data_IF_837563267953
#
_entry.id   IF_837563267953
#
_cell.length_a   1.000
_cell.length_b   1.000
_cell.length_c   1.000
_cell.angle_alpha   90.00
_cell.angle_beta   90.00
_cell.angle_gamma   90.00
#
_symmetry.space_group_name_H-M   'P 1'
#
loop_
_entity.id
_entity.type
_entity.pdbx_description
1 polymer ?
#
# COMPACT_ATOMS: atom_id res chain seq x y z
N UNK A 1 -12.98 -69.31 33.57
CA UNK A 1 -11.52 -68.97 33.90
C UNK A 1 -10.64 -70.24 33.25
N UNK A 2 -9.64 -69.56 33.33
CA UNK A 2 -8.88 -68.56 33.08
C UNK A 2 -7.70 -68.51 31.85
N UNK A 3 -7.57 -67.54 31.11
CA UNK A 3 -6.52 -66.65 30.88
C UNK A 3 -5.75 -67.44 29.43
N UNK A 4 -5.54 -66.64 28.33
CA UNK A 4 -4.49 -65.85 27.45
C UNK A 4 -3.53 -66.91 27.16
N UNK A 5 -2.97 -65.93 26.07
CA UNK A 5 -1.63 -66.74 24.54
C UNK A 5 -2.21 -67.65 23.93
N UNK A 6 -2.55 -66.78 22.59
CA UNK A 6 -1.81 -66.24 21.63
C UNK A 6 -2.54 -65.32 20.61
N UNK A 7 -2.30 -64.14 21.12
CA UNK A 7 -3.24 -62.46 20.22
C UNK A 7 -1.71 -61.93 20.09
N UNK A 8 -0.75 -62.35 19.47
CA UNK A 8 1.01 -61.71 19.33
C UNK A 8 1.62 -62.50 18.26
N UNK A 9 1.06 -62.46 17.69
CA UNK A 9 1.91 -62.09 15.89
C UNK A 9 1.40 -61.99 14.70
N UNK A 10 0.56 -61.05 14.81
CA UNK A 10 0.22 -59.95 14.25
C UNK A 10 -0.01 -58.53 14.51
N UNK A 11 1.02 -58.25 14.75
CA UNK A 11 1.66 -56.70 15.41
C UNK A 11 3.16 -56.21 15.35
N UNK A 12 3.93 -56.81 14.06
CA UNK A 12 5.16 -56.42 14.15
C UNK A 12 5.21 -56.26 12.11
N UNK A 13 4.12 -55.93 11.14
CA UNK A 13 4.31 -56.04 10.28
C UNK A 13 3.63 -54.44 10.12
N UNK A 14 3.76 -53.49 10.84
CA UNK A 14 3.16 -51.89 10.58
C UNK A 14 4.04 -51.24 10.89
N UNK A 15 5.31 -51.62 11.66
CA UNK A 15 6.14 -50.30 12.09
C UNK A 15 7.64 -50.50 11.74
N UNK A 16 7.80 -50.50 10.43
CA UNK A 16 9.13 -49.91 9.79
C UNK A 16 8.92 -49.59 7.83
N UNK A 17 9.09 -48.48 7.90
CA UNK A 17 9.62 -47.71 6.20
C UNK A 17 7.84 -47.63 5.70
N UNK A 18 8.01 -46.24 5.59
CA UNK A 18 8.68 -45.06 5.30
C UNK A 18 7.80 -43.79 5.70
N UNK A 19 8.44 -42.89 6.76
CA UNK A 19 8.08 -41.41 6.80
C UNK A 19 8.01 -40.95 5.66
N UNK A 20 6.17 -40.69 4.81
CA UNK A 20 6.08 -39.76 4.34
C UNK A 20 6.62 -38.55 4.41
N UNK A 21 8.19 -37.71 4.21
CA UNK A 21 8.36 -36.30 4.47
C UNK A 21 6.72 -36.08 3.77
N UNK A 22 6.41 -35.59 4.98
CA UNK A 22 6.00 -33.99 4.23
C UNK A 22 6.45 -33.40 3.83
N UNK A 23 6.48 -33.29 2.07
CA UNK A 23 7.26 -32.19 1.35
C UNK A 23 6.94 -30.84 1.76
N UNK A 24 7.88 -30.55 2.92
CA UNK A 24 7.67 -28.79 3.24
C UNK A 24 7.98 -28.23 2.11
N UNK A 25 6.48 -27.75 1.99
CA UNK A 25 6.43 -27.44 0.73
C UNK A 25 7.15 -25.77 0.38
N UNK A 26 8.30 -26.27 -0.21
CA UNK A 26 9.48 -25.36 -0.29
C UNK A 26 8.38 -24.21 -0.55
N UNK A 27 8.30 -22.91 0.33
CA UNK A 27 7.91 -21.73 0.17
C UNK A 27 8.75 -21.03 -0.76
N UNK A 28 7.27 -20.42 -1.70
CA UNK A 28 7.68 -20.07 -3.13
C UNK A 28 8.76 -19.23 -2.16
N UNK A 29 9.81 -19.20 -2.45
CA UNK A 29 10.65 -17.41 -2.69
C UNK A 29 10.30 -16.22 -3.24
N UNK A 30 9.81 -15.54 -1.93
CA UNK A 30 9.36 -14.12 -2.38
C UNK A 30 10.64 -13.48 -3.32
N UNK A 31 10.21 -13.29 -4.42
CA UNK A 31 10.68 -12.34 -5.24
C UNK A 31 10.62 -10.88 -4.73
N UNK A 32 12.18 -10.05 -4.21
CA UNK A 32 12.39 -9.11 -3.65
C UNK A 32 14.21 -8.72 -3.86
N UNK A 33 14.11 -7.21 -4.29
CA UNK A 33 15.58 -7.00 -4.31
C UNK A 33 16.06 -6.11 -2.82
N UNK A 34 16.91 -6.43 -2.63
CA UNK A 34 17.61 -6.18 -0.76
C UNK A 34 18.66 -5.36 -1.31
N UNK A 35 18.31 -3.39 -1.09
CA UNK A 35 19.64 -3.03 -1.01
C UNK A 35 20.44 -2.58 0.43
N UNK A 36 21.39 -3.17 0.80
CA UNK A 36 21.99 -2.22 1.61
C UNK A 36 22.37 -1.24 1.81
N UNK A 37 21.98 -0.09 2.84
CA UNK A 37 22.03 1.42 3.37
C UNK A 37 23.04 1.52 4.22
N UNK A 38 23.17 0.56 5.16
CA UNK A 38 24.17 0.56 6.29
C UNK A 38 24.53 -0.75 7.15
N UNK A 39 25.89 -1.33 7.19
CA UNK A 39 26.62 -1.86 7.28
C UNK A 39 27.45 -1.67 8.91
N UNK A 40 27.44 -2.67 9.92
CA UNK A 40 28.26 -2.55 10.92
C UNK A 40 28.64 -4.51 11.24
N UNK A 41 29.59 -4.16 12.61
CA UNK A 41 30.01 -5.63 12.70
C UNK A 41 28.83 -6.12 13.42
N UNK A 42 27.40 -5.40 13.52
CA UNK A 42 26.36 -5.94 14.14
C UNK A 42 24.90 -6.10 13.94
N UNK A 43 24.96 -4.82 12.67
CA UNK A 43 23.69 -4.52 12.09
C UNK A 43 23.59 -4.94 10.98
N UNK A 44 22.69 -5.00 10.15
CA UNK A 44 22.34 -4.54 8.58
C UNK A 44 21.06 -3.76 8.67
N UNK A 45 21.22 -2.38 7.47
CA UNK A 45 20.61 -1.76 7.25
C UNK A 45 20.10 -1.41 5.72
N UNK A 46 18.38 -2.05 5.62
CA UNK A 46 18.94 -1.67 3.74
C UNK A 46 17.18 -1.35 3.62
N UNK A 47 17.13 -1.22 2.29
CA UNK A 47 15.69 -1.14 1.66
C UNK A 47 15.10 -1.87 0.69
N UNK A 48 13.96 -2.63 1.00
CA UNK A 48 13.40 -3.54 -0.05
C UNK A 48 12.18 -2.18 -1.19
N UNK A 49 12.48 -1.96 -1.90
CA UNK A 49 11.73 -1.62 -3.15
C UNK A 49 10.27 -2.79 -3.03
N UNK A 50 8.97 -2.12 -2.77
CA UNK A 50 7.83 -3.11 -2.81
C UNK A 50 7.31 -2.71 -4.21
N UNK A 51 5.87 -3.31 -4.53
CA UNK A 51 5.31 -3.06 -5.81
C UNK A 51 4.03 -4.08 -5.13
N UNK A 52 2.93 -3.52 -6.31
CA UNK A 52 1.87 -4.44 -5.22
C UNK A 52 1.67 -5.72 -5.83
N UNK A 53 0.59 -6.65 -4.76
CA UNK A 53 0.31 -7.83 -5.09
C UNK A 53 -0.78 -8.01 -5.15
N UNK A 54 -1.03 -8.51 -6.57
CA UNK A 54 -2.58 -8.86 -6.75
C UNK A 54 -3.16 -6.95 -6.70
N UNK A 55 -2.73 -6.00 -7.10
CA UNK A 55 -3.08 -4.72 -6.85
C UNK A 55 -3.40 -3.93 -5.55
N UNK A 56 -3.21 -4.52 -4.72
CA UNK A 56 -3.16 -3.97 -3.38
C UNK A 56 -1.68 -4.08 -3.02
N UNK A 57 -1.84 -3.05 -1.73
CA UNK A 57 -0.49 -2.84 -0.30
C UNK A 57 -0.15 -4.42 -0.18
N UNK A 58 1.27 -4.58 -0.33
CA UNK A 58 1.50 -6.77 0.49
C UNK A 58 1.14 -5.89 1.82
N UNK A 59 0.44 -6.93 2.23
CA UNK A 59 0.05 -7.17 3.59
C UNK A 59 1.41 -6.97 4.47
N UNK A 60 1.14 -7.03 5.69
CA UNK A 60 2.13 -7.02 6.74
C UNK A 60 3.05 -8.54 7.03
N UNK A 61 2.22 -9.31 6.92
CA UNK A 61 2.75 -10.89 7.17
C UNK A 61 3.54 -10.70 5.62
N UNK A 62 3.36 -10.83 4.36
CA UNK A 62 4.45 -10.75 3.50
C UNK A 62 5.34 -9.55 3.71
N UNK A 63 5.30 -8.79 4.16
CA UNK A 63 6.58 -8.23 4.71
C UNK A 63 7.15 -8.38 5.52
N UNK A 64 6.72 -9.15 6.67
CA UNK A 64 7.42 -10.17 7.43
C UNK A 64 8.15 -11.72 7.04
N UNK A 65 7.62 -11.54 6.29
CA UNK A 65 8.11 -12.88 5.37
C UNK A 65 9.71 -12.68 4.69
N UNK A 66 9.40 -11.64 4.06
CA UNK A 66 10.57 -10.86 2.95
C UNK A 66 11.75 -10.55 4.23
N UNK A 67 11.29 -9.84 5.32
CA UNK A 67 12.04 -9.53 6.12
C UNK A 67 12.68 -10.73 7.16
N UNK A 68 12.61 -11.98 7.37
CA UNK A 68 12.50 -12.85 7.95
C UNK A 68 14.05 -13.90 6.89
N UNK A 69 13.27 -13.88 5.90
CA UNK A 69 13.83 -14.50 4.27
C UNK A 69 15.61 -13.68 4.43
N UNK A 70 15.57 -11.97 4.25
CA UNK A 70 17.18 -11.18 4.65
C UNK A 70 17.74 -11.94 5.78
N UNK A 71 17.26 -11.87 7.22
CA UNK A 71 17.78 -12.33 8.35
C UNK A 71 18.38 -13.89 8.31
N UNK A 72 17.50 -14.70 7.76
CA UNK A 72 17.88 -16.05 7.21
C UNK A 72 19.39 -15.89 6.10
N UNK A 73 18.77 -15.57 5.34
CA UNK A 73 20.51 -15.01 3.94
C UNK A 73 21.81 -14.39 4.99
N UNK A 74 21.50 -13.76 6.29
CA UNK A 74 22.52 -12.61 6.77
C UNK A 74 22.74 -12.65 8.03
N UNK A 75 23.25 -14.21 8.56
CA UNK A 75 23.51 -14.67 9.86
C UNK A 75 24.39 -14.03 10.54
N UNK A 76 25.15 -13.11 10.38
CA UNK A 76 26.25 -12.82 10.88
C UNK A 76 25.78 -11.61 12.01
N UNK A 77 24.74 -11.08 11.12
CA UNK A 77 23.90 -9.77 11.92
C UNK A 77 23.19 -9.99 13.35
N UNK A 78 22.94 -9.30 13.95
CA UNK A 78 21.97 -9.57 15.16
C UNK A 78 21.09 -8.65 14.97
N UNK A 79 21.50 -6.56 14.87
CA UNK A 79 19.84 -6.15 14.34
C UNK A 79 19.59 -5.77 12.96
N UNK A 80 18.77 -6.11 12.43
CA UNK A 80 18.01 -5.69 11.80
C UNK A 80 17.16 -4.52 11.33
N UNK A 81 16.82 -3.99 10.39
CA UNK A 81 16.52 -2.41 10.11
C UNK A 81 15.94 -2.52 8.42
N UNK A 82 14.70 -2.90 7.91
CA UNK A 82 14.50 -3.17 6.76
C UNK A 82 13.32 -2.25 6.78
N UNK A 83 13.40 -1.30 5.39
CA UNK A 83 12.74 -0.49 5.12
C UNK A 83 12.13 -1.27 3.73
N UNK A 84 10.75 -1.03 3.79
CA UNK A 84 10.15 -1.30 2.73
C UNK A 84 9.42 0.13 1.97
N UNK A 85 10.08 0.29 0.52
CA UNK A 85 9.47 1.83 0.02
C UNK A 85 8.82 1.24 -0.77
N UNK A 86 7.80 2.04 -0.97
CA UNK A 86 7.04 2.22 -2.19
C UNK A 86 7.31 3.64 -3.82
N UNK A 87 7.11 3.03 -4.80
CA UNK A 87 8.12 4.00 -5.81
C UNK A 87 7.30 5.43 -6.05
N UNK A 88 7.44 5.90 -4.64
CA UNK A 88 6.90 7.48 -5.03
C UNK A 88 8.23 8.04 -5.20
N UNK A 89 8.05 9.73 -6.56
CA UNK A 89 9.18 9.72 -7.29
C UNK A 89 8.84 11.45 -6.21
N UNK A 90 9.87 12.03 -6.27
CA UNK A 90 10.16 13.81 -5.70
C UNK A 90 10.46 14.14 -7.18
N UNK A 91 9.81 15.27 -8.25
CA UNK A 91 9.93 15.42 -8.97
C UNK A 91 10.87 16.99 -8.29
N UNK A 92 12.19 17.42 -8.74
CA UNK A 92 12.74 18.63 -8.95
C UNK A 92 13.44 18.66 -7.09
N UNK A 93 14.61 18.06 -7.04
CA UNK A 93 15.84 18.53 -5.72
C UNK A 93 15.76 19.04 -5.07
N UNK A 94 14.91 18.37 -3.53
CA UNK A 94 16.34 18.07 -2.86
C UNK A 94 14.93 17.43 -1.81
N UNK A 95 15.77 16.08 -1.64
CA UNK A 95 15.33 14.62 -0.51
C UNK A 95 15.82 15.41 0.64
N UNK A 96 14.84 15.90 2.00
CA UNK A 96 15.16 16.08 3.36
C UNK A 96 14.03 15.02 3.52
N UNK A 97 13.52 14.50 3.00
CA UNK A 97 12.05 13.43 4.00
C UNK A 97 12.07 12.54 2.93
N UNK A 98 12.27 10.80 3.68
CA UNK A 98 12.13 10.04 3.28
C UNK A 98 10.85 9.55 2.55
N UNK A 99 10.54 10.55 1.50
CA UNK A 99 8.78 10.37 0.93
C UNK A 99 8.63 8.99 0.58
N UNK A 100 9.72 8.35 0.70
CA UNK A 100 8.94 6.51 -0.34
C UNK A 100 9.31 5.35 1.11
N UNK A 101 9.18 6.08 2.04
CA UNK A 101 9.31 4.75 3.41
C UNK A 101 7.90 4.73 3.35
N UNK A 102 7.36 3.69 3.90
CA UNK A 102 5.85 2.70 3.68
C UNK A 102 6.12 2.29 5.15
N UNK A 103 6.64 1.06 5.33
CA UNK A 103 7.16 0.49 6.60
C UNK A 103 8.78 0.04 6.94
N UNK A 104 8.77 0.28 8.57
CA UNK A 104 9.99 -0.45 8.93
C UNK A 104 9.85 -1.69 9.39
N UNK A 105 10.67 -2.53 8.91
CA UNK A 105 10.94 -4.07 9.64
C UNK A 105 12.00 -3.86 10.43
N UNK A 106 11.84 -3.85 12.05
CA UNK A 106 12.85 -3.84 12.95
C UNK A 106 12.98 -5.65 13.82
N UNK A 107 13.93 -5.73 14.23
CA UNK A 107 14.28 -6.70 14.43
C UNK A 107 15.43 -6.84 15.56
N UNK A 108 16.00 -7.45 16.74
CA UNK A 108 17.09 -7.98 17.42
C UNK A 108 17.37 -8.98 16.90
N UNK A 109 18.22 -10.03 17.25
CA UNK A 109 18.39 -11.52 17.11
C UNK A 109 17.55 -12.19 18.36
N UNK A 110 17.48 -11.58 19.27
CA UNK A 110 17.11 -12.17 20.68
C UNK A 110 15.73 -12.08 20.52
N UNK A 111 14.82 -11.08 19.32
CA UNK A 111 13.71 -11.36 19.46
C UNK A 111 12.65 -12.61 18.81
N UNK A 112 11.75 -12.89 19.15
CA UNK A 112 10.57 -14.10 18.55
C UNK A 112 10.81 -13.81 16.97
N UNK A 113 10.09 -12.63 16.85
CA UNK A 113 9.41 -11.93 15.13
C UNK A 113 9.95 -10.25 14.99
N UNK A 114 9.65 -9.78 13.71
CA UNK A 114 9.96 -8.73 13.19
C UNK A 114 8.64 -7.78 14.26
N UNK A 115 9.16 -6.44 14.24
CA UNK A 115 7.82 -5.60 14.91
C UNK A 115 8.01 -4.49 13.27
N UNK A 116 6.35 -4.31 12.59
CA UNK A 116 6.35 -3.69 12.16
C UNK A 116 6.00 -2.39 12.54
N UNK A 117 6.98 -1.34 11.90
CA UNK A 117 5.82 0.45 11.95
C UNK A 117 5.76 1.03 10.95
N UNK A 118 4.43 1.64 10.45
CA UNK A 118 4.02 2.62 9.64
C UNK A 118 5.17 4.06 9.64
N UNK A 119 5.51 3.92 8.16
CA UNK A 119 6.93 5.00 8.30
C UNK A 119 6.07 6.11 7.53
N UNK A 120 5.00 6.30 7.32
CA UNK A 120 4.11 7.48 6.36
C UNK A 120 3.54 8.48 7.07
N UNK A 121 4.44 9.32 7.56
CA UNK A 121 4.28 10.48 8.40
C UNK A 121 3.77 11.47 7.31
N UNK A 122 2.64 12.13 7.71
CA UNK A 122 1.70 12.73 6.80
C UNK A 122 2.24 13.80 5.01
N UNK A 123 3.11 13.05 4.24
CA UNK A 123 3.56 13.18 3.38
C UNK A 123 3.36 14.75 2.48
N UNK A 124 4.26 15.60 2.29
CA UNK A 124 3.75 16.82 1.35
C UNK A 124 3.79 16.66 0.66
N UNK A 125 2.40 16.28 0.74
CA UNK A 125 1.83 15.83 -0.49
C UNK A 125 1.32 17.01 -2.24
N UNK A 126 1.97 18.08 -1.69
CA UNK A 126 1.96 18.83 -2.35
C UNK A 126 3.20 18.67 -4.06
N UNK A 127 4.20 18.16 -3.72
CA UNK A 127 5.25 17.60 -4.38
C UNK A 127 5.49 16.22 -4.75
N UNK A 128 4.36 15.54 -4.97
CA UNK A 128 4.49 14.50 -5.08
C UNK A 128 4.33 13.95 -6.49
N UNK A 129 5.41 13.14 -7.12
CA UNK A 129 5.18 12.63 -8.39
C UNK A 129 4.72 10.99 -8.43
N UNK A 130 3.61 10.33 -9.16
CA UNK A 130 3.39 9.46 -8.40
C UNK A 130 3.85 8.62 -9.54
N UNK A 131 4.32 7.41 -9.60
CA UNK A 131 4.46 5.94 -10.78
C UNK A 131 3.49 5.48 -11.02
N UNK A 132 3.44 5.54 -12.44
CA UNK A 132 1.94 5.01 -13.27
C UNK A 132 1.49 3.65 -12.48
N UNK A 133 2.48 2.69 -11.82
CA UNK A 133 1.69 1.09 -11.90
C UNK A 133 0.88 1.78 -10.68
N UNK A 134 0.66 2.89 -10.18
CA UNK A 134 0.09 2.94 -8.72
C UNK A 134 -1.31 4.19 -8.99
N UNK A 135 -1.13 4.41 -10.03
CA UNK A 135 -2.77 5.01 -10.50
C UNK A 135 -3.74 4.09 -10.71
N UNK A 136 -5.11 4.00 -10.17
CA UNK A 136 -6.01 3.30 -10.26
C UNK A 136 -5.96 2.07 -8.99
N UNK A 137 -5.25 2.11 -8.11
CA UNK A 137 -4.51 1.67 -6.74
C UNK A 137 -5.02 3.01 -5.00
N UNK A 138 -5.11 1.93 -4.59
CA UNK A 138 -5.13 2.84 -2.91
C UNK A 138 -5.64 4.19 -3.33
N UNK A 139 -6.79 4.59 -3.76
CA UNK A 139 -7.70 5.69 -3.79
C UNK A 139 -6.92 6.82 -4.87
N UNK A 140 -5.57 6.23 -5.50
CA UNK A 140 -5.25 7.18 -6.48
C UNK A 140 -5.70 7.23 -7.84
N UNK A 141 -5.91 8.62 -8.31
CA UNK A 141 -6.83 7.97 -9.48
C UNK A 141 -6.53 9.86 -10.19
N UNK A 142 -6.20 9.73 -11.78
CA UNK A 142 -6.40 10.37 -12.87
C UNK A 142 -7.33 11.54 -12.56
N UNK A 143 -7.67 12.63 -12.66
CA UNK A 143 -8.69 13.58 -12.65
C UNK A 143 -9.41 13.12 -13.78
N UNK A 144 -8.65 13.12 -15.04
CA UNK A 144 -9.31 13.20 -15.94
C UNK A 144 -10.14 11.91 -16.32
N UNK A 145 -9.77 10.81 -15.23
CA UNK A 145 -10.95 9.50 -15.40
C UNK A 145 -12.10 9.52 -14.22
N UNK A 146 -12.42 10.24 -13.19
CA UNK A 146 -13.19 10.32 -12.15
C UNK A 146 -14.05 10.72 -12.25
N UNK A 147 -14.48 11.71 -13.24
CA UNK A 147 -15.86 12.56 -13.23
C UNK A 147 -16.73 11.39 -14.61
N UNK A 148 -18.00 11.98 -14.50
CA UNK A 148 -18.99 11.89 -13.62
C UNK A 148 -18.99 11.89 -12.02
N UNK A 149 -18.83 12.26 -11.13
CA UNK A 149 -19.72 11.38 -9.90
C UNK A 149 -20.81 12.35 -9.27
N UNK A 150 -22.32 11.31 -8.94
CA UNK A 150 -23.53 12.62 -8.89
C UNK A 150 -23.77 11.96 -7.34
N UNK A 151 -24.46 12.79 -6.49
CA UNK A 151 -25.25 12.59 -5.28
C UNK A 151 -26.11 11.74 -5.68
N UNK A 152 -26.14 10.68 -4.58
CA UNK A 152 -27.51 9.95 -4.58
C UNK A 152 -26.60 8.60 -5.29
N UNK A 153 -25.42 8.84 -6.03
CA UNK A 153 -24.93 7.27 -6.28
C UNK A 153 -24.15 5.98 -5.39
N UNK A 154 -24.72 5.01 -5.88
CA UNK A 154 -24.46 4.16 -4.52
C UNK A 154 -22.71 4.20 -4.39
N UNK A 155 -22.25 3.78 -3.37
CA UNK A 155 -20.69 3.79 -3.43
C UNK A 155 -19.92 2.49 -4.06
N UNK A 156 -20.94 1.46 -4.00
CA UNK A 156 -20.53 0.58 -4.01
C UNK A 156 -19.97 0.31 -6.01
N UNK A 157 -21.16 1.03 -6.59
CA UNK A 157 -20.55 1.81 -8.06
C UNK A 157 -19.12 2.75 -8.05
N UNK A 158 -19.32 3.42 -7.33
CA UNK A 158 -17.84 4.28 -6.93
C UNK A 158 -16.86 3.78 -7.13
N UNK A 159 -16.66 2.63 -6.17
CA UNK A 159 -15.65 1.97 -5.62
C UNK A 159 -15.05 0.97 -7.05
N UNK A 160 -16.46 0.15 -7.52
CA UNK A 160 -16.18 -0.35 -8.65
C UNK A 160 -15.10 0.33 -9.81
N UNK A 161 -15.69 1.76 -10.00
CA UNK A 161 -15.24 2.47 -11.00
C UNK A 161 -13.91 3.15 -10.62
N UNK A 162 -13.53 3.73 -9.59
CA UNK A 162 -12.40 4.11 -8.75
C UNK A 162 -11.06 3.94 -7.98
N UNK A 163 -11.44 1.85 -7.75
CA UNK A 163 -10.65 0.98 -6.85
C UNK A 163 -11.03 1.81 -5.34
N UNK A 164 -10.78 0.82 -4.32
CA UNK A 164 -10.90 0.78 -3.06
C UNK A 164 -10.14 2.44 -2.96
N UNK A 165 -11.04 3.06 -1.70
CA UNK A 165 -10.31 4.39 -1.47
C UNK A 165 -9.56 4.13 -0.33
N UNK A 166 -8.52 5.38 -0.26
CA UNK A 166 -7.77 5.37 0.74
C UNK A 166 -8.00 5.07 1.83
N UNK A 167 -7.85 4.54 2.90
CA UNK A 167 -8.13 4.66 4.36
C UNK A 167 -8.03 5.63 5.35
N UNK A 168 -9.50 6.32 5.64
CA UNK A 168 -9.87 7.25 6.83
C UNK A 168 -9.36 6.29 7.85
N UNK A 169 -9.13 8.01 8.91
CA UNK A 169 -8.67 7.50 10.57
C UNK A 169 -10.05 6.56 10.89
N UNK A 170 -9.54 5.69 11.99
CA UNK A 170 -10.94 5.30 12.64
C UNK A 170 -11.59 6.04 13.88
N UNK A 171 -13.00 6.31 13.11
CA UNK A 171 -13.88 7.68 13.87
C UNK A 171 -14.90 7.70 13.65
N UNK A 172 -15.66 9.01 13.11
CA UNK A 172 -17.11 9.67 12.97
C UNK A 172 -17.05 9.12 11.15
N UNK A 173 -15.57 8.92 10.75
CA UNK A 173 -15.78 9.42 9.55
C UNK A 173 -15.49 8.08 8.48
N UNK A 174 -15.56 6.97 9.17
CA UNK A 174 -15.21 5.77 8.44
C UNK A 174 -16.24 5.30 7.23
N UNK A 175 -16.84 6.03 7.07
CA UNK A 175 -17.61 5.13 5.54
C UNK A 175 -17.35 6.65 4.61
N UNK A 176 -17.15 7.70 4.87
CA UNK A 176 -16.66 8.39 3.91
C UNK A 176 -15.03 7.91 3.34
N UNK A 177 -15.37 8.25 1.95
CA UNK A 177 -14.25 7.30 0.70
C UNK A 177 -13.19 8.82 0.53
N UNK A 178 -12.10 8.11 0.78
CA UNK A 178 -10.83 9.52 0.33
C UNK A 178 -10.12 9.01 -0.42
N UNK A 179 -9.91 9.73 -2.04
CA UNK A 179 -8.94 9.80 -3.03
C UNK A 179 -8.39 10.77 -2.96
N UNK A 180 -6.95 10.42 -3.54
CA UNK A 180 -6.10 10.79 -3.75
C UNK A 180 -5.95 11.18 -5.73
N UNK A 181 -6.08 12.68 -5.83
CA UNK A 181 -6.42 12.82 -7.43
C UNK A 181 -5.27 13.79 -7.85
N UNK A 182 -5.14 13.06 -9.39
CA UNK A 182 -3.19 13.53 -9.58
C UNK A 182 -3.83 14.04 -10.95
N UNK A 183 -2.86 14.69 -11.36
CA UNK A 183 -2.50 15.32 -12.75
C UNK A 183 -2.43 14.40 -14.27
N UNK A 184 -2.40 14.56 -15.41
CA UNK A 184 -1.69 13.36 -16.68
C UNK A 184 -0.67 13.17 -16.52
N UNK A 185 0.08 13.68 -15.67
CA UNK A 185 1.44 13.58 -15.46
C UNK A 185 1.43 12.78 -13.91
N UNK A 186 0.85 12.80 -13.21
CA UNK A 186 0.54 11.45 -12.02
C UNK A 186 1.00 12.32 -10.61
N UNK A 187 0.97 14.04 -10.68
CA UNK A 187 1.15 14.90 -9.95
C UNK A 187 0.43 15.26 -8.90
N UNK A 188 0.55 15.07 -7.75
CA UNK A 188 -0.86 15.28 -6.68
C UNK A 188 -1.61 16.77 -6.70
N UNK A 189 -2.49 16.61 -7.45
CA UNK A 189 -3.08 18.37 -7.14
C UNK A 189 -4.33 18.54 -6.43
N UNK A 190 -4.69 17.28 -5.53
CA UNK A 190 -5.58 17.42 -4.09
C UNK A 190 -6.59 16.07 -4.07
N UNK A 191 -7.27 16.14 -2.62
CA UNK A 191 -7.61 15.41 -2.21
C UNK A 191 -9.64 15.15 -2.57
N UNK A 192 -10.02 14.36 -2.89
CA UNK A 192 -11.68 13.97 -3.28
C UNK A 192 -12.16 13.28 -2.20
N UNK A 193 -12.87 14.02 -1.20
CA UNK A 193 -13.80 13.24 -0.16
C UNK A 193 -15.27 12.88 -0.75
N UNK A 194 -15.96 11.88 -0.32
CA UNK A 194 -16.72 11.58 -0.86
C UNK A 194 -17.51 11.08 0.21
N UNK A 195 -18.77 11.91 0.68
CA UNK A 195 -19.64 11.84 1.88
C UNK A 195 -20.74 10.66 1.94
N UNK A 196 -20.67 9.47 2.79
CA UNK A 196 -21.13 8.52 2.26
C UNK A 196 -22.30 8.61 3.52
N UNK A 197 -23.83 8.25 2.82
CA UNK A 197 -24.90 8.51 3.71
C UNK A 197 -25.75 7.32 3.72
N UNK A 198 -26.67 6.37 4.20
CA UNK A 198 -27.39 5.52 3.56
C UNK A 198 -26.78 4.50 2.19
N UNK A 199 -25.44 4.34 2.03
CA UNK A 199 -24.74 3.51 1.41
C UNK A 199 -25.09 4.38 -0.57
N UNK A 200 -25.07 5.52 0.02
CA UNK A 200 -25.05 6.72 -0.78
C UNK A 200 -24.25 7.77 -0.58
N UNK A 201 -23.43 8.17 -1.98
CA UNK A 201 -22.72 9.37 -1.98
C UNK A 201 -23.85 10.46 -1.38
N UNK A 202 -23.87 10.98 -0.38
CA UNK A 202 -24.39 12.58 0.22
C UNK A 202 -24.01 14.10 -0.36
N UNK A 203 -22.67 13.92 -0.37
CA UNK A 203 -21.88 15.33 -0.57
C UNK A 203 -20.28 14.42 -1.10
N UNK A 204 -20.11 15.73 -2.05
CA UNK A 204 -18.82 15.59 -2.72
C UNK A 204 -17.93 16.83 -2.49
N UNK A 205 -16.54 16.94 -2.17
CA UNK A 205 -15.93 17.78 -1.85
C UNK A 205 -14.59 17.46 -2.09
N UNK A 206 -13.67 18.92 -2.99
CA UNK A 206 -11.97 18.81 -3.36
C UNK A 206 -11.28 19.55 -3.01
N UNK A 207 -10.76 19.10 -2.18
CA UNK A 207 -9.36 19.85 -1.36
C UNK A 207 -8.28 19.70 -2.28
N UNK A 208 -7.67 21.29 -2.30
CA UNK A 208 -6.21 20.70 -3.24
C UNK A 208 -5.40 21.51 -2.17
N UNK A 209 -4.03 21.15 -1.94
CA UNK A 209 -3.26 21.96 -0.94
C UNK A 209 -2.52 22.49 -1.70
N UNK A 210 -2.08 22.78 -3.38
CA UNK A 210 -1.65 23.46 -3.96
C UNK A 210 -1.90 25.25 -3.84
N UNK A 211 -1.12 25.41 -3.55
CA UNK A 211 -1.46 26.76 -3.03
C UNK A 211 -1.59 28.30 -4.24
N UNK A 212 -1.25 27.48 -5.57
CA UNK A 212 -1.38 28.40 -6.87
C UNK A 212 -3.07 28.41 -6.96
N UNK A 213 -3.84 27.53 -7.10
CA UNK A 213 -5.32 27.25 -7.20
C UNK A 213 -6.22 27.73 -6.55
N UNK A 214 -6.66 29.17 -7.31
CA UNK A 214 -7.39 29.82 -6.54
C UNK A 214 -8.94 29.16 -6.21
N UNK A 215 -9.70 30.06 -5.70
CA UNK A 215 -11.31 29.44 -5.19
C UNK A 215 -11.94 29.20 -6.37
N UNK A 216 -12.23 29.66 -7.81
CA UNK A 216 -12.59 29.46 -9.28
C UNK A 216 -12.28 28.38 -9.46
N UNK A 217 -10.75 28.14 -9.64
CA UNK A 217 -10.06 26.95 -9.82
C UNK A 217 -10.73 25.76 -9.60
N UNK A 218 -10.58 25.51 -7.82
CA UNK A 218 -11.13 24.71 -6.71
C UNK A 218 -12.49 24.52 -7.06
N UNK A 219 -13.38 25.13 -7.70
CA UNK A 219 -14.44 25.35 -8.04
C UNK A 219 -14.84 24.31 -9.21
N UNK A 220 -14.18 24.90 -10.38
CA UNK A 220 -14.65 24.71 -11.42
C UNK A 220 -13.87 22.93 -11.77
N UNK A 221 -12.91 22.71 -10.95
CA UNK A 221 -12.56 21.02 -10.84
C UNK A 221 -13.33 20.74 -10.24
N UNK A 222 -14.03 20.81 -9.19
CA UNK A 222 -15.27 20.02 -8.42
C UNK A 222 -16.40 20.22 -9.30
N UNK A 223 -17.21 21.36 -10.19
CA UNK A 223 -17.64 21.11 -11.52
C UNK A 223 -17.44 20.03 -12.14
N UNK A 224 -16.24 20.11 -12.72
CA UNK A 224 -16.35 18.77 -13.81
C UNK A 224 -16.34 17.23 -13.00
N UNK A 225 -16.16 17.45 -11.52
CA UNK A 225 -15.76 16.10 -11.11
C UNK A 225 -17.56 15.85 -10.81
N UNK A 226 -17.93 16.69 -10.72
CA UNK A 226 -19.60 16.29 -10.77
C UNK A 226 -20.62 16.26 -11.89
N UNK A 227 -19.62 16.26 -13.14
CA UNK A 227 -20.21 16.33 -14.44
C UNK A 227 -20.88 17.58 -14.74
N UNK A 228 -21.07 18.53 -14.23
CA UNK A 228 -21.63 19.62 -14.64
C UNK A 228 -20.93 20.96 -15.56
N UNK A 229 -19.46 20.18 -15.49
CA UNK A 229 -18.30 21.01 -16.59
C UNK A 229 -17.09 19.88 -17.33
N UNK A 230 -17.24 19.97 -18.64
CA UNK A 230 -15.60 19.40 -19.19
C UNK A 230 -14.81 19.23 -18.87
N UNK A 231 -14.01 18.24 -19.28
CA UNK A 231 -12.11 18.52 -18.80
C UNK A 231 -11.78 19.56 -19.82
N UNK A 232 -11.73 19.57 -20.51
CA UNK A 232 -11.05 20.44 -21.89
C UNK A 232 -11.33 22.18 -21.17
N UNK A 233 -12.19 22.19 -20.60
CA UNK A 233 -13.03 23.57 -20.34
C UNK A 233 -12.12 24.41 -19.33
N UNK A 234 -11.41 23.20 -18.51
CA UNK A 234 -10.35 23.16 -16.97
C UNK A 234 -9.31 24.48 -18.00
N UNK A 235 -9.60 25.74 -17.14
CA UNK A 235 -8.35 26.29 -17.91
C UNK A 235 -7.32 26.61 -16.60
N UNK A 236 -6.81 25.40 -16.51
CA UNK A 236 -5.47 25.32 -15.29
C UNK A 236 -4.08 25.01 -15.50
N UNK A 237 -3.53 25.49 -15.14
CA UNK A 237 -1.99 24.97 -15.75
C UNK A 237 -1.26 24.03 -15.24
N UNK A 238 -1.23 23.99 -14.03
CA UNK A 238 -1.21 22.77 -12.86
C UNK A 238 -2.13 21.37 -12.98
N UNK A 239 -2.85 21.47 -13.86
CA UNK A 239 -3.30 20.22 -14.75
C UNK A 239 -2.59 19.56 -15.66
N UNK A 240 -1.76 20.44 -16.11
CA UNK A 240 -0.56 19.50 -17.07
C UNK A 240 0.37 19.56 -16.33
N UNK A 241 1.35 20.30 -15.39
CA UNK A 241 2.22 20.46 -14.90
C UNK A 241 2.32 21.27 -13.54
N UNK A 242 2.03 20.88 -12.03
CA UNK A 242 2.53 21.58 -11.13
C UNK A 242 3.84 21.99 -10.82
N UNK A 243 4.33 21.88 -11.12
CA UNK A 243 6.23 22.79 -11.06
C UNK A 243 6.36 23.86 -11.99
N UNK A 244 5.13 24.21 -13.26
CA UNK A 244 5.61 25.15 -14.28
C UNK A 244 4.20 25.98 -13.89
#
# INVERSE_FOLDING_TARGET
MKKILIFFMFLFLLVACGSEKEETQKSKNIEYTFTPTDETSVKLEGKVPLDFVNGEIPPTDYLKEIATQIMKDNPKYENFFIYFTFPFVEYHQKASSDVSLYYLASKSKEDTDFDITPMYSNLEFTKITFNENIIGHLGINKLSTIAPITVGTPINDIIAKLGTPTQMDEGEHKDNCMYYIVNDNRQMIGILYLYVKDEKVSDISFYSPIIQYNKSQKNDIKSYIMGSKKYESLKIKELTDIYN
#
